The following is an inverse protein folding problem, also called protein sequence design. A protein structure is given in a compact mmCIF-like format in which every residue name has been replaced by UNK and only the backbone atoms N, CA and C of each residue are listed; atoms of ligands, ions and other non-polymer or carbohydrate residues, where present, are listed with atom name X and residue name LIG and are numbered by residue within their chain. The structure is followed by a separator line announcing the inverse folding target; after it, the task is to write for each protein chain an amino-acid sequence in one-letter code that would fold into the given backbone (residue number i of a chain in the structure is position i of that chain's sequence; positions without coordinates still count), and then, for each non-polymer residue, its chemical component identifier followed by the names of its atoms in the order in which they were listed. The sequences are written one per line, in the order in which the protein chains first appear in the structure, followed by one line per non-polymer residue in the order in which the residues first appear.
data_IF_445296268897
#
_entry.id   IF_445296268897
#
_cell.length_a   1.000
_cell.length_b   1.000
_cell.length_c   1.000
_cell.angle_alpha   90.00
_cell.angle_beta   90.00
_cell.angle_gamma   90.00
#
_symmetry.space_group_name_H-M   'P 1'
#
loop_
_entity.id
_entity.type
_entity.pdbx_description
1 polymer ?
#
# COMPACT_ATOMS: atom_id res chain seq x y z
N UNK A 1 17.82 6.61 -9.07
CA UNK A 1 16.90 5.96 -9.73
C UNK A 1 15.36 5.89 -9.46
N UNK A 2 14.56 5.79 -10.75
CA UNK A 2 12.99 5.41 -10.01
C UNK A 2 13.07 4.28 -10.02
N UNK A 3 12.08 3.70 -8.82
CA UNK A 3 11.71 1.96 -9.04
C UNK A 3 10.17 2.25 -8.66
N UNK A 4 9.61 1.20 -9.52
CA UNK A 4 8.13 1.11 -9.45
C UNK A 4 8.02 -0.85 -8.84
N UNK A 5 7.05 -0.35 -7.11
CA UNK A 5 7.18 -1.75 -6.92
C UNK A 5 5.64 -2.07 -6.67
N UNK A 6 4.64 -3.02 -7.56
CA UNK A 6 3.64 -3.45 -7.33
C UNK A 6 3.82 -4.17 -6.10
N UNK A 7 3.29 -4.27 -4.84
CA UNK A 7 2.78 -5.04 -3.72
C UNK A 7 1.85 -5.95 -3.92
N UNK A 8 0.78 -5.78 -4.16
CA UNK A 8 -0.48 -6.17 -4.57
C UNK A 8 -1.30 -5.52 -5.80
N UNK A 9 -2.34 -6.12 -6.75
CA UNK A 9 -2.95 -5.42 -7.17
C UNK A 9 -3.09 -6.08 -8.76
N UNK A 10 -1.79 -7.01 -8.88
CA UNK A 10 -1.28 -6.80 -11.00
C UNK A 10 -1.59 -8.21 -11.24
N UNK A 11 -2.37 -8.93 -10.07
CA UNK A 11 -2.25 -10.69 -10.38
C UNK A 11 -3.94 -11.09 -9.77
N UNK A 12 -4.93 -9.68 -9.13
CA UNK A 12 -5.60 -10.19 -8.22
C UNK A 12 -6.55 -9.32 -8.71
N UNK A 13 -7.90 -8.64 -8.38
CA UNK A 13 -9.14 -7.89 -8.22
C UNK A 13 -9.10 -7.30 -7.30
N UNK A 14 -8.66 -6.53 -6.78
CA UNK A 14 -8.73 -5.23 -5.62
C UNK A 14 -7.37 -6.06 -4.70
N UNK A 15 -6.85 -4.93 -3.54
CA UNK A 15 -6.27 -4.94 -2.68
C UNK A 15 -4.54 -4.32 -3.04
N UNK A 16 -5.12 -3.23 -3.83
CA UNK A 16 -3.89 -2.75 -4.73
C UNK A 16 -2.99 -1.90 -3.45
N UNK A 17 -1.86 -1.93 -3.90
CA UNK A 17 -0.68 -1.42 -3.42
C UNK A 17 0.40 -1.39 -4.44
N UNK A 18 0.69 -0.01 -4.40
CA UNK A 18 2.35 0.46 -5.37
C UNK A 18 2.92 1.31 -4.65
N UNK A 19 4.40 0.84 -4.40
CA UNK A 19 5.40 1.74 -4.22
C UNK A 19 6.15 2.19 -5.29
N UNK A 20 6.37 3.64 -5.07
CA UNK A 20 7.02 4.17 -6.04
C UNK A 20 8.59 5.14 -5.08
N UNK A 21 9.60 4.78 -5.44
CA UNK A 21 10.89 4.97 -4.40
C UNK A 21 11.88 5.59 -5.39
N UNK A 22 12.59 6.76 -4.87
CA UNK A 22 14.20 6.85 -5.31
C UNK A 22 15.12 6.63 -4.35
N UNK A 23 16.27 7.39 -4.43
CA UNK A 23 17.20 7.66 -3.92
C UNK A 23 17.14 8.20 -2.54
N UNK A 24 16.21 9.18 -2.56
CA UNK A 24 15.56 10.15 -1.58
C UNK A 24 13.93 10.09 -1.23
N UNK A 25 13.62 9.01 -1.59
CA UNK A 25 11.57 9.87 -1.36
C UNK A 25 11.09 8.17 -1.51
N UNK A 26 10.18 7.69 -1.04
CA UNK A 26 9.62 6.42 -1.10
C UNK A 26 8.22 6.79 -0.62
N UNK A 27 6.61 6.20 -1.90
CA UNK A 27 6.08 7.16 -1.29
C UNK A 27 5.09 5.52 -1.98
N UNK A 28 3.52 5.29 -1.33
CA UNK A 28 2.83 4.41 -2.15
C UNK A 28 1.35 4.63 -2.33
N UNK A 29 1.16 4.33 -3.04
CA UNK A 29 -0.41 4.80 -3.89
C UNK A 29 -1.08 3.64 -3.80
N UNK A 30 -2.61 3.65 -2.89
CA UNK A 30 -3.27 3.12 -2.35
C UNK A 30 -2.88 1.65 -0.65
N UNK A 31 -3.69 1.20 -0.15
CA UNK A 31 -3.77 0.75 0.32
C UNK A 31 -4.90 -0.19 0.66
N UNK A 32 -5.41 -1.10 -0.43
CA UNK A 32 -6.31 -2.06 -0.12
C UNK A 32 -6.70 -3.72 0.04
N UNK A 33 -7.61 -3.44 0.74
CA UNK A 33 -7.74 -5.18 1.09
C UNK A 33 -9.02 -5.65 -0.52
N UNK A 34 -7.92 -7.47 -0.84
CA UNK A 34 -8.68 -7.89 -1.78
C UNK A 34 -9.90 -8.12 -1.67
N UNK A 35 -10.97 -8.33 -2.93
CA UNK A 35 -12.49 -8.96 -2.93
C UNK A 35 -12.41 -10.18 -2.37
N UNK A 36 -13.56 -10.59 -1.54
CA UNK A 36 -13.53 -11.48 -0.73
C UNK A 36 -13.40 -13.26 -2.29
N UNK A 37 -12.66 -14.00 -1.97
CA UNK A 37 -12.38 -14.94 -2.89
C UNK A 37 -11.61 -14.96 -3.96
N UNK A 38 -11.12 -13.32 -3.80
CA UNK A 38 -10.05 -12.87 -4.91
C UNK A 38 -8.39 -12.89 -4.72
N UNK A 39 -7.60 -13.89 -5.54
CA UNK A 39 -6.12 -14.04 -5.09
C UNK A 39 -5.87 -14.27 -3.74
N UNK A 40 -4.65 -13.36 -3.30
CA UNK A 40 -4.10 -13.42 -2.49
C UNK A 40 -5.11 -12.58 -1.07
N UNK A 41 -5.83 -13.30 -0.15
CA UNK A 41 -6.63 -12.96 0.72
C UNK A 41 -5.46 -12.43 2.73
N UNK A 42 -4.19 -12.76 2.46
CA UNK A 42 -3.10 -12.52 3.41
C UNK A 42 -3.14 -10.91 3.61
N UNK A 43 -3.22 -10.59 4.66
CA UNK A 43 -2.83 -9.10 4.86
C UNK A 43 -1.60 -8.13 4.49
N UNK A 44 -1.79 -7.45 4.00
CA UNK A 44 -0.62 -6.75 3.22
C UNK A 44 0.69 -5.94 4.49
N UNK A 45 1.54 -6.64 3.95
CA UNK A 45 2.77 -7.04 4.53
C UNK A 45 3.48 -6.18 3.71
N UNK A 46 4.01 -5.16 4.35
CA UNK A 46 5.41 -4.13 3.71
C UNK A 46 6.47 -3.61 4.82
N UNK A 47 7.38 -3.78 4.22
CA UNK A 47 8.86 -3.36 5.33
C UNK A 47 8.83 -1.62 5.41
N UNK A 48 8.82 -1.13 6.63
CA UNK A 48 8.71 -0.17 6.65
C UNK A 48 7.28 1.20 6.73
N UNK A 49 6.03 0.37 6.59
CA UNK A 49 4.75 0.51 6.57
C UNK A 49 3.91 -0.13 7.36
N UNK A 50 3.74 -1.49 7.19
CA UNK A 50 2.61 -2.42 8.10
C UNK A 50 3.95 -3.49 9.09
N UNK A 51 5.10 -3.02 8.60
CA UNK A 51 5.84 -4.19 10.14
C UNK A 51 7.69 -3.32 9.70
N UNK A 52 8.04 -3.72 10.97
CA UNK A 52 9.66 -2.76 10.91
C UNK A 52 9.50 -1.72 11.35
N UNK A 53 10.44 -0.61 11.08
CA UNK A 53 10.69 0.69 11.39
C UNK A 53 10.07 1.45 10.15
N UNK A 54 9.49 2.24 10.61
CA UNK A 54 9.05 3.27 10.02
C UNK A 54 9.70 3.75 8.69
N UNK A 55 9.38 3.56 7.43
CA UNK A 55 10.23 3.65 6.61
C UNK A 55 9.50 3.98 5.03
N UNK A 56 8.72 5.26 5.20
CA UNK A 56 7.60 5.60 4.03
C UNK A 56 7.81 7.44 4.48
N UNK A 57 7.46 8.18 3.05
CA UNK A 57 7.16 9.30 3.19
C UNK A 57 6.07 9.93 3.42
N UNK A 58 4.64 9.11 2.57
CA UNK A 58 3.69 9.26 2.18
C UNK A 58 2.49 8.11 1.44
N UNK A 59 1.84 7.89 2.03
CA UNK A 59 0.78 6.96 1.08
C UNK A 59 -0.22 7.84 0.52
N UNK A 60 -0.61 7.76 -1.07
CA UNK A 60 -1.76 8.84 -1.24
C UNK A 60 -2.85 7.62 -1.76
N UNK A 61 -3.64 7.79 -1.75
CA UNK A 61 -5.35 7.27 -1.88
C UNK A 61 -5.59 7.82 -2.81
N UNK A 62 -6.24 7.00 -4.20
CA UNK A 62 -6.68 7.24 -5.20
C UNK A 62 -8.38 7.67 -5.18
N UNK A 63 -8.69 6.97 -4.26
CA UNK A 63 -10.59 6.83 -4.35
C UNK A 63 -10.61 6.40 -2.86
N UNK A 64 -12.30 6.09 -2.16
CA UNK A 64 -12.05 5.42 -1.28
C UNK A 64 -12.91 4.23 -1.24
N UNK A 65 -12.69 3.61 -2.59
CA UNK A 65 -13.23 1.81 -2.55
C UNK A 65 -12.76 1.07 -1.98
N UNK A 66 -13.16 0.17 -0.90
CA UNK A 66 -12.82 -1.18 -0.29
C UNK A 66 -11.13 -1.37 -0.76
N UNK A 67 -10.92 -1.88 -1.74
CA UNK A 67 -10.05 -2.57 -2.70
C UNK A 67 -9.09 -1.94 -2.90
N UNK A 68 -9.12 -0.13 -2.45
CA UNK A 68 -8.35 0.71 -2.67
C UNK A 68 -7.94 1.02 -1.18
N UNK A 69 -8.78 1.22 -0.13
CA UNK A 69 -8.54 1.80 1.38
C UNK A 69 -8.84 0.99 2.51
N UNK A 70 -8.91 -0.12 2.25
CA UNK A 70 -8.95 -1.48 3.28
C UNK A 70 -8.47 -1.93 4.22
N UNK A 71 -6.67 -2.14 3.82
CA UNK A 71 -5.52 -2.31 4.60
C UNK A 71 -5.33 -0.70 5.29
N UNK A 72 -5.92 0.04 5.49
CA UNK A 72 -5.13 1.33 5.87
C UNK A 72 -5.05 1.28 7.50
N UNK A 73 -6.34 0.44 8.19
CA UNK A 73 -5.45 0.42 9.80
C UNK A 73 -4.91 -0.24 9.87
N UNK A 74 -3.81 -1.24 8.90
CA UNK A 74 -2.73 -1.36 9.42
C UNK A 74 -1.44 -0.63 9.07
N UNK A 75 -1.30 0.34 8.98
CA UNK A 75 -0.36 1.50 8.72
C UNK A 75 0.01 1.62 9.68
N UNK A 76 1.19 2.14 9.84
CA UNK A 76 2.36 2.10 11.23
C UNK A 76 1.52 3.95 11.26
N UNK A 77 1.44 3.84 12.85
CA UNK A 77 1.11 5.54 13.20
C UNK A 77 2.38 6.75 12.55
N UNK A 78 2.20 7.88 12.35
CA UNK A 78 3.11 8.65 12.15
C UNK A 78 3.46 8.67 10.21
N UNK A 79 3.02 7.56 9.77
CA UNK A 79 3.42 7.63 8.38
C UNK A 79 2.09 8.98 8.09
N UNK A 80 2.12 10.08 6.90
CA UNK A 80 0.97 11.33 6.51
C UNK A 80 0.72 10.05 5.43
N UNK A 81 -0.99 10.34 5.75
CA UNK A 81 -2.03 9.82 4.52
C UNK A 81 -2.99 10.87 3.88
N UNK A 82 -2.76 10.59 2.44
CA UNK A 82 -3.52 12.01 1.35
C UNK A 82 -4.28 11.20 0.80
N UNK A 83 -5.87 12.07 0.21
CA UNK A 83 -6.45 11.45 -0.47
C UNK A 83 -6.32 12.84 -1.71
#
# INVERSE_FOLDING_TARGET
MIKVIPHRGMRQIGGVCTEIATDTARILFDFGSPLEGEGDQDPLIVEGVTKGETDCDAIFLTHYHGDHVGEIPRIKAGIPVYM
#
